data_IF_862214444102
#
_entry.id   IF_862214444102
#
_cell.length_a   1.000
_cell.length_b   1.000
_cell.length_c   1.000
_cell.angle_alpha   90.00
_cell.angle_beta   90.00
_cell.angle_gamma   90.00
#
_symmetry.space_group_name_H-M   'P 1'
#
loop_
_entity.id
_entity.type
_entity.pdbx_description
1 polymer ?
#
# COMPACT_ATOMS: atom_id res chain seq x y z
N UNK A 1 58.68 -74.91 10.52
CA UNK A 1 56.98 -74.01 11.39
C UNK A 1 57.70 -73.11 12.83
N UNK A 2 58.13 -71.77 11.66
CA UNK A 2 58.65 -70.49 12.48
C UNK A 2 57.55 -69.53 12.44
N UNK A 3 56.88 -69.60 13.13
CA UNK A 3 55.86 -68.02 13.52
C UNK A 3 56.15 -66.48 13.65
N UNK A 4 56.76 -66.08 12.83
CA UNK A 4 57.26 -64.77 13.52
C UNK A 4 56.44 -63.57 13.62
N UNK A 5 56.25 -63.42 15.07
CA UNK A 5 55.09 -62.15 15.44
C UNK A 5 55.63 -60.92 15.57
N UNK A 6 55.59 -59.90 14.32
CA UNK A 6 55.54 -58.59 14.27
C UNK A 6 55.05 -58.10 15.24
N UNK A 7 55.63 -57.57 16.25
CA UNK A 7 55.70 -56.46 17.05
C UNK A 7 55.04 -55.53 15.93
N UNK A 8 53.50 -54.56 15.72
CA UNK A 8 53.47 -53.93 15.94
C UNK A 8 54.71 -52.35 16.46
N UNK A 9 54.96 -51.07 16.11
CA UNK A 9 55.89 -50.18 16.51
C UNK A 9 54.51 -48.76 17.11
N UNK A 10 54.42 -48.88 18.36
CA UNK A 10 53.49 -48.19 19.02
C UNK A 10 54.18 -46.89 18.47
N UNK A 11 54.60 -46.17 17.96
CA UNK A 11 55.33 -44.81 17.24
C UNK A 11 54.54 -44.51 15.53
N UNK A 12 54.57 -45.51 15.52
CA UNK A 12 53.18 -45.29 14.23
C UNK A 12 51.54 -45.25 13.99
N UNK A 13 51.14 -45.80 15.72
CA UNK A 13 49.93 -45.41 15.47
C UNK A 13 49.67 -44.35 16.24
N UNK A 14 50.57 -43.83 16.70
CA UNK A 14 50.39 -41.99 17.41
C UNK A 14 50.43 -41.48 16.20
N UNK A 15 51.36 -41.49 15.13
CA UNK A 15 51.06 -40.75 13.97
C UNK A 15 50.15 -40.38 13.45
N UNK A 16 49.54 -41.57 12.95
CA UNK A 16 48.26 -41.57 12.67
C UNK A 16 47.11 -41.15 13.21
N UNK A 17 46.75 -41.59 14.58
CA UNK A 17 45.68 -40.63 15.04
C UNK A 17 46.19 -39.53 15.30
N UNK A 18 47.23 -39.07 15.39
CA UNK A 18 46.95 -37.10 15.35
C UNK A 18 46.68 -36.68 13.84
N UNK A 19 46.93 -37.35 12.90
CA UNK A 19 46.85 -36.73 11.45
C UNK A 19 45.25 -37.06 11.23
N UNK A 20 44.31 -37.74 11.85
CA UNK A 20 43.60 -38.11 11.51
C UNK A 20 42.15 -36.86 12.98
N UNK A 21 42.80 -36.50 13.67
CA UNK A 21 42.25 -36.16 14.63
C UNK A 21 42.34 -34.50 14.30
N UNK A 22 43.81 -34.27 13.60
CA UNK A 22 43.81 -33.21 12.56
C UNK A 22 42.87 -32.93 11.51
N UNK A 23 42.61 -33.95 10.38
CA UNK A 23 41.62 -33.74 9.48
C UNK A 23 40.16 -33.85 10.25
N UNK A 24 39.78 -34.41 10.83
CA UNK A 24 38.72 -34.00 11.66
C UNK A 24 38.39 -32.92 12.03
N UNK A 25 39.22 -32.02 12.87
CA UNK A 25 39.33 -31.10 12.89
C UNK A 25 39.43 -29.36 12.16
N UNK A 26 40.25 -29.76 10.85
CA UNK A 26 39.78 -29.35 9.42
C UNK A 26 38.66 -29.39 9.18
N UNK A 27 37.90 -30.78 8.91
CA UNK A 27 36.71 -30.67 8.04
C UNK A 27 35.62 -30.47 8.76
N UNK A 28 35.45 -29.94 10.04
CA UNK A 28 34.88 -29.87 11.13
C UNK A 28 35.07 -27.83 11.13
N UNK A 29 35.72 -27.28 11.08
CA UNK A 29 36.04 -25.89 10.79
C UNK A 29 35.24 -25.86 9.47
N UNK A 30 35.64 -26.33 7.99
CA UNK A 30 34.92 -25.98 6.94
C UNK A 30 33.78 -25.92 6.80
N UNK A 31 33.21 -27.12 7.53
CA UNK A 31 31.35 -27.34 7.87
C UNK A 31 30.95 -26.30 8.64
N UNK A 32 31.94 -25.81 9.80
CA UNK A 32 31.32 -24.66 10.49
C UNK A 32 31.22 -23.38 10.06
N UNK A 33 31.96 -22.95 9.05
CA UNK A 33 32.55 -21.53 8.01
C UNK A 33 31.62 -21.40 7.27
N UNK A 34 31.54 -23.14 6.34
CA UNK A 34 29.87 -23.26 5.48
C UNK A 34 28.21 -22.97 6.02
N UNK A 35 28.65 -23.68 7.11
CA UNK A 35 26.93 -23.46 7.71
C UNK A 35 26.83 -21.87 8.10
N UNK A 36 27.74 -21.31 8.98
CA UNK A 36 27.23 -19.67 8.87
C UNK A 36 26.99 -18.77 7.90
N UNK A 37 28.31 -18.97 7.14
CA UNK A 37 28.21 -18.06 5.68
C UNK A 37 26.51 -18.64 4.82
N UNK A 38 25.96 -19.82 4.93
CA UNK A 38 25.01 -19.75 4.53
C UNK A 38 23.55 -19.34 5.17
N UNK A 39 24.11 -19.42 7.09
CA UNK A 39 22.97 -18.58 8.08
C UNK A 39 22.89 -16.84 7.66
N UNK A 40 24.33 -16.28 7.74
CA UNK A 40 23.99 -14.78 6.67
C UNK A 40 23.78 -14.75 5.81
N UNK A 41 23.85 -15.31 4.72
CA UNK A 41 23.03 -15.05 3.22
C UNK A 41 21.66 -15.17 3.65
N UNK A 42 21.24 -15.96 4.15
CA UNK A 42 19.61 -15.92 4.73
C UNK A 42 19.53 -14.93 5.21
N UNK A 43 19.94 -14.04 6.34
CA UNK A 43 19.84 -13.24 7.21
C UNK A 43 19.55 -11.43 6.36
N UNK A 44 20.87 -12.13 5.19
CA UNK A 44 20.70 -10.45 4.51
C UNK A 44 19.74 -10.44 2.95
N UNK A 45 19.09 -11.47 2.85
CA UNK A 45 18.07 -11.33 1.74
C UNK A 45 16.95 -10.79 1.95
N UNK A 46 16.86 -10.48 3.67
CA UNK A 46 15.67 -9.90 4.17
C UNK A 46 15.71 -8.56 4.64
N UNK A 47 14.36 -7.70 4.16
CA UNK A 47 14.67 -6.22 4.29
C UNK A 47 13.38 -5.96 5.50
N UNK A 48 12.56 -6.70 5.90
CA UNK A 48 11.41 -6.30 6.83
C UNK A 48 12.12 -6.89 7.81
N UNK A 49 11.72 -6.25 9.25
CA UNK A 49 12.82 -6.06 10.20
C UNK A 49 12.14 -7.61 11.00
N UNK A 50 10.78 -7.78 11.04
CA UNK A 50 10.44 -9.44 11.71
C UNK A 50 10.66 -10.15 11.27
N UNK A 51 11.19 -10.31 9.88
CA UNK A 51 10.90 -11.32 9.30
C UNK A 51 12.96 -11.87 9.28
N UNK A 52 13.97 -10.63 9.14
CA UNK A 52 15.34 -10.90 9.86
C UNK A 52 15.43 -11.29 11.32
N UNK A 53 14.74 -10.67 12.11
CA UNK A 53 14.60 -11.04 13.50
C UNK A 53 14.37 -12.51 13.40
N UNK A 54 13.65 -13.31 13.39
CA UNK A 54 12.92 -14.78 12.65
C UNK A 54 14.15 -15.48 11.95
N UNK A 55 14.32 -15.09 11.18
CA UNK A 55 15.69 -15.50 10.59
C UNK A 55 17.05 -15.67 11.31
N UNK A 56 17.09 -14.36 12.22
CA UNK A 56 18.55 -14.85 13.30
C UNK A 56 18.33 -15.88 14.36
N UNK A 57 16.81 -15.88 14.26
CA UNK A 57 16.28 -17.32 15.84
C UNK A 57 16.58 -18.32 14.72
N UNK A 58 16.01 -18.64 13.63
CA UNK A 58 15.67 -19.72 13.03
C UNK A 58 17.37 -20.67 12.42
N UNK A 59 18.13 -18.87 12.32
CA UNK A 59 19.70 -19.46 11.83
C UNK A 59 20.39 -20.12 12.90
N UNK A 60 20.16 -19.43 14.13
CA UNK A 60 20.78 -19.56 15.52
C UNK A 60 20.88 -20.94 16.19
N UNK A 61 19.11 -21.31 15.27
CA UNK A 61 18.68 -22.69 16.34
C UNK A 61 19.57 -23.96 15.17
N UNK A 62 19.52 -23.53 13.80
CA UNK A 62 20.03 -24.42 13.04
C UNK A 62 21.81 -24.44 12.94
N UNK A 63 21.98 -23.59 13.60
CA UNK A 63 23.83 -23.11 13.17
C UNK A 63 24.46 -24.15 14.59
N UNK A 64 23.64 -24.77 15.43
CA UNK A 64 24.33 -25.39 16.59
C UNK A 64 23.21 -26.54 17.37
N UNK A 65 22.56 -26.86 16.17
CA UNK A 65 21.38 -27.79 16.49
C UNK A 65 20.41 -28.00 17.56
N UNK A 66 19.87 -26.56 18.46
CA UNK A 66 19.38 -26.59 19.31
C UNK A 66 17.71 -26.81 18.85
N UNK A 67 16.62 -27.13 19.45
CA UNK A 67 15.15 -27.20 19.41
C UNK A 67 14.73 -25.52 19.34
N UNK A 68 15.07 -24.84 20.62
CA UNK A 68 14.15 -23.55 20.66
C UNK A 68 15.21 -22.61 20.58
N UNK A 69 14.71 -21.19 19.95
CA UNK A 69 15.68 -20.22 20.38
C UNK A 69 13.97 -19.18 20.60
N UNK A 70 14.88 -18.33 21.36
CA UNK A 70 14.15 -16.83 21.46
C UNK A 70 15.49 -15.52 21.11
N UNK A 71 14.75 -14.38 20.86
CA UNK A 71 15.64 -13.06 20.54
C UNK A 71 14.64 -11.74 21.38
N UNK A 72 14.84 -11.07 22.36
CA UNK A 72 14.55 -10.55 22.82
C UNK A 72 15.32 -9.30 22.75
N UNK A 73 14.16 -7.97 21.86
CA UNK A 73 14.47 -6.91 21.81
C UNK A 73 14.23 -6.08 22.64
N UNK A 74 15.29 -5.01 22.98
CA UNK A 74 15.53 -4.14 24.29
C UNK A 74 14.97 -3.02 23.63
N UNK A 75 14.16 -2.41 24.50
CA UNK A 75 13.90 -0.79 24.40
C UNK A 75 14.81 0.04 25.12
N UNK A 76 14.59 1.36 24.83
CA UNK A 76 15.16 2.15 25.30
C UNK A 76 15.90 2.47 26.79
N UNK A 77 14.80 1.58 27.59
CA UNK A 77 15.24 2.03 29.11
C UNK A 77 15.33 0.25 29.34
N UNK A 78 16.14 -0.66 28.38
CA UNK A 78 16.24 -1.89 28.33
C UNK A 78 15.57 -3.12 28.75
N UNK A 79 13.67 -2.79 28.65
CA UNK A 79 13.23 -3.41 28.98
C UNK A 79 12.45 -4.42 27.87
N UNK A 80 12.24 -5.74 27.74
CA UNK A 80 12.46 -6.63 26.60
C UNK A 80 10.63 -5.66 25.94
N UNK A 81 10.75 -5.10 24.68
CA UNK A 81 9.62 -4.76 24.05
C UNK A 81 9.07 -5.87 22.73
N UNK A 82 10.04 -6.48 22.02
CA UNK A 82 9.63 -7.16 21.31
C UNK A 82 10.12 -8.91 22.01
N UNK A 83 9.77 -9.78 21.59
CA UNK A 83 10.11 -11.38 21.67
C UNK A 83 9.80 -12.13 20.21
N UNK A 84 10.54 -12.91 19.59
CA UNK A 84 10.37 -13.60 18.54
C UNK A 84 11.35 -15.08 18.87
N UNK A 85 10.02 -16.05 18.87
CA UNK A 85 10.53 -16.92 18.61
C UNK A 85 10.42 -18.22 17.79
N UNK A 86 11.01 -18.95 18.09
CA UNK A 86 11.25 -20.19 17.43
C UNK A 86 11.28 -21.82 17.72
N UNK A 87 10.50 -22.54 17.42
CA UNK A 87 10.40 -24.04 17.99
C UNK A 87 9.53 -24.42 19.29
N UNK A 88 9.10 -23.16 20.03
CA UNK A 88 8.98 -23.27 21.28
C UNK A 88 7.30 -23.30 21.15
N UNK A 89 6.34 -23.71 22.15
CA UNK A 89 4.69 -23.06 22.09
C UNK A 89 5.46 -21.72 23.41
N UNK A 90 4.48 -20.69 22.79
CA UNK A 90 4.31 -19.32 23.60
C UNK A 90 5.46 -19.86 24.87
N UNK A 91 6.50 -18.67 24.62
CA UNK A 91 7.37 -19.01 25.79
C UNK A 91 6.95 -17.82 26.60
N UNK A 92 6.58 -17.97 27.63
CA UNK A 92 5.69 -17.24 29.04
C UNK A 92 6.86 -16.30 29.22
N UNK A 93 6.85 -15.03 28.99
CA UNK A 93 7.66 -13.80 29.48
C UNK A 93 8.86 -13.85 30.29
N UNK A 94 9.00 -15.04 31.38
CA UNK A 94 9.82 -14.95 32.18
C UNK A 94 11.15 -16.01 31.96
N UNK A 95 12.28 -15.36 31.89
CA UNK A 95 13.71 -15.20 32.44
C UNK A 95 12.96 -16.22 33.51
N UNK A 96 13.35 -17.37 33.68
CA UNK A 96 12.12 -18.47 35.03
C UNK A 96 12.32 -17.32 36.19
N UNK A 97 11.09 -17.89 36.87
CA UNK A 97 10.95 -17.42 38.47
C UNK A 97 11.95 -18.55 38.86
N UNK A 98 12.60 -18.29 40.28
CA UNK A 98 13.55 -19.02 40.53
C UNK A 98 13.02 -20.14 41.51
N UNK A 99 13.06 -21.21 41.34
CA UNK A 99 12.48 -22.77 41.66
C UNK A 99 12.28 -24.31 40.62
N UNK A 100 12.26 -23.83 39.54
CA UNK A 100 11.93 -25.35 38.46
C UNK A 100 13.47 -26.22 38.48
N UNK A 101 13.57 -27.28 38.37
CA UNK A 101 14.39 -28.27 38.27
C UNK A 101 15.16 -27.75 36.82
N UNK A 102 16.76 -27.89 36.88
CA UNK A 102 17.08 -27.27 36.13
C UNK A 102 17.71 -28.59 35.18
N UNK A 103 17.22 -28.72 33.73
CA UNK A 103 17.37 -29.50 32.56
C UNK A 103 17.73 -29.01 31.26
N UNK A 104 17.24 -27.80 31.27
CA UNK A 104 17.16 -26.94 29.80
C UNK A 104 18.75 -25.94 30.17
N UNK A 105 19.66 -27.05 29.23
CA UNK A 105 20.81 -25.95 29.22
C UNK A 105 20.32 -24.38 28.18
N UNK A 106 20.99 -23.43 28.23
CA UNK A 106 20.70 -22.39 27.81
C UNK A 106 22.19 -21.47 27.19
N UNK A 107 22.43 -21.34 26.01
CA UNK A 107 23.10 -20.51 25.57
C UNK A 107 22.43 -18.81 25.11
N UNK A 108 23.22 -17.93 25.70
CA UNK A 108 22.73 -16.45 25.32
C UNK A 108 24.02 -15.99 24.49
N UNK A 109 23.82 -14.76 23.52
CA UNK A 109 24.16 -13.92 23.18
C UNK A 109 24.14 -12.76 22.90
N UNK A 110 24.65 -11.60 22.74
CA UNK A 110 24.07 -10.16 22.69
C UNK A 110 24.01 -9.90 21.20
N UNK A 111 23.42 -9.27 20.69
CA UNK A 111 22.67 -8.73 19.52
C UNK A 111 23.44 -7.13 19.94
N UNK A 112 24.68 -7.24 19.24
CA UNK A 112 24.89 -5.42 19.38
C UNK A 112 24.98 -4.83 17.59
N UNK A 113 24.45 -3.58 18.24
CA UNK A 113 24.16 -2.75 16.66
C UNK A 113 25.26 -1.77 17.05
N UNK A 114 25.70 -1.49 16.10
CA UNK A 114 26.61 -0.51 16.49
C UNK A 114 27.04 0.00 17.92
N UNK A 115 27.74 -1.08 18.24
CA UNK A 115 28.21 -1.11 20.03
C UNK A 115 27.21 -0.91 20.88
N UNK A 116 25.75 -0.92 20.58
CA UNK A 116 24.56 -0.35 21.10
C UNK A 116 23.92 -1.84 21.62
N UNK A 117 23.36 -2.76 22.75
CA UNK A 117 22.85 -3.77 23.03
C UNK A 117 21.08 -3.70 21.87
N UNK A 118 20.83 -4.45 20.84
CA UNK A 118 19.73 -4.70 20.59
C UNK A 118 18.58 -5.57 20.84
N UNK A 119 19.34 -6.65 21.24
CA UNK A 119 18.71 -7.78 21.88
C UNK A 119 19.29 -8.95 22.29
N UNK A 120 18.95 -10.05 23.01
CA UNK A 120 19.86 -10.78 23.46
C UNK A 120 18.91 -12.84 22.79
N UNK A 121 19.98 -13.06 22.03
CA UNK A 121 19.83 -14.39 21.11
C UNK A 121 19.83 -15.53 22.60
N UNK A 122 18.77 -16.19 22.88
CA UNK A 122 18.59 -17.13 23.61
C UNK A 122 18.31 -18.19 22.95
N UNK A 123 19.22 -19.63 22.89
CA UNK A 123 19.31 -20.71 22.78
C UNK A 123 18.48 -22.03 23.66
N UNK A 124 18.03 -22.76 23.50
CA UNK A 124 17.90 -23.98 24.90
C UNK A 124 17.31 -24.98 24.06
N UNK A 125 18.41 -26.26 24.75
CA UNK A 125 18.10 -27.83 24.61
C UNK A 125 18.49 -28.08 23.19
N UNK A 126 19.90 -28.70 23.26
CA UNK A 126 20.45 -28.93 22.09
C UNK A 126 19.98 -30.10 21.57
N UNK A 127 19.70 -30.63 20.45
CA UNK A 127 19.27 -32.00 20.26
C UNK A 127 19.90 -33.28 20.73
N UNK A 128 21.15 -33.35 20.26
CA UNK A 128 22.26 -34.67 21.17
C UNK A 128 22.00 -34.52 22.15
N UNK A 129 21.35 -33.93 23.10
CA UNK A 129 21.78 -33.89 24.28
C UNK A 129 22.62 -33.83 25.00
N UNK A 130 23.75 -32.92 24.51
CA UNK A 130 24.58 -32.33 25.43
C UNK A 130 24.91 -31.31 25.55
N UNK A 131 25.29 -30.66 26.30
CA UNK A 131 25.74 -29.11 26.68
C UNK A 131 26.16 -28.13 25.79
N UNK A 132 25.70 -26.86 25.52
CA UNK A 132 26.40 -26.17 24.78
C UNK A 132 28.09 -25.89 24.67
N UNK A 133 28.71 -25.86 24.17
CA UNK A 133 29.93 -25.97 24.01
C UNK A 133 30.74 -24.21 23.80
N UNK A 134 32.12 -23.64 23.91
CA UNK A 134 32.59 -22.73 24.03
C UNK A 134 32.41 -22.51 22.10
N UNK A 135 33.07 -23.35 21.67
CA UNK A 135 32.40 -23.45 20.24
C UNK A 135 31.02 -23.10 19.54
N UNK A 136 29.79 -23.41 20.41
CA UNK A 136 28.78 -22.89 20.11
C UNK A 136 28.36 -21.50 20.07
N UNK A 137 29.17 -21.25 21.41
CA UNK A 137 29.42 -19.71 21.61
C UNK A 137 29.92 -18.94 20.56
N UNK A 138 31.13 -19.17 20.14
CA UNK A 138 31.83 -18.64 19.49
C UNK A 138 30.84 -18.18 18.13
N UNK A 139 30.26 -19.80 17.60
CA UNK A 139 29.18 -19.69 16.22
C UNK A 139 27.82 -18.28 16.75
N UNK A 140 27.29 -18.96 17.57
CA UNK A 140 26.33 -18.32 18.19
C UNK A 140 26.71 -16.34 18.18
N UNK A 141 28.42 -16.33 18.83
CA UNK A 141 28.41 -14.61 19.16
C UNK A 141 29.27 -14.54 17.57
N UNK A 142 29.61 -15.30 16.39
CA UNK A 142 29.96 -14.82 15.05
C UNK A 142 28.62 -14.61 14.31
N UNK A 143 27.80 -15.24 14.36
CA UNK A 143 26.14 -15.35 13.23
C UNK A 143 25.99 -13.73 14.20
N UNK A 144 25.87 -13.46 15.51
CA UNK A 144 25.09 -12.33 16.20
C UNK A 144 26.03 -10.48 15.88
N UNK A 145 27.19 -11.01 15.59
CA UNK A 145 28.11 -10.05 14.75
C UNK A 145 27.87 -10.25 13.34
N UNK A 146 27.32 -10.82 12.64
CA UNK A 146 26.77 -10.83 10.82
C UNK A 146 25.35 -10.76 10.85
N UNK A 147 24.83 -11.05 12.01
CA UNK A 147 23.18 -10.24 12.21
C UNK A 147 23.13 -8.78 12.39
N UNK A 148 24.27 -8.12 12.76
CA UNK A 148 23.97 -6.83 13.25
C UNK A 148 23.99 -5.61 11.71
N UNK A 149 24.54 -5.87 11.10
CA UNK A 149 24.68 -5.70 9.77
C UNK A 149 23.07 -5.58 9.32
N UNK A 150 22.60 -6.88 9.23
CA UNK A 150 21.24 -6.74 8.67
C UNK A 150 19.87 -6.20 9.54
N UNK A 151 20.37 -6.23 10.63
CA UNK A 151 18.88 -5.67 11.53
C UNK A 151 19.51 -4.03 11.28
N UNK A 152 21.01 -3.62 11.18
CA UNK A 152 20.98 -1.98 10.87
C UNK A 152 20.35 -1.56 9.62
N UNK A 153 20.34 -2.71 8.46
CA UNK A 153 19.35 -2.39 7.28
C UNK A 153 17.99 -2.02 7.02
N UNK A 154 17.31 -3.27 8.17
CA UNK A 154 16.39 -3.37 8.35
C UNK A 154 15.73 -1.90 9.08
N UNK A 155 16.28 -1.68 9.85
CA UNK A 155 16.42 -0.43 10.83
C UNK A 155 16.40 0.68 9.63
N UNK A 156 17.02 0.88 9.26
CA UNK A 156 17.40 2.41 8.25
C UNK A 156 16.40 1.96 6.91
N UNK A 157 15.65 1.42 6.34
CA UNK A 157 14.47 0.88 5.53
C UNK A 157 13.33 1.33 5.97
N UNK A 158 12.90 0.64 7.38
CA UNK A 158 11.97 1.26 8.49
C UNK A 158 11.63 2.84 8.68
N UNK A 159 12.66 2.97 8.36
CA UNK A 159 13.20 4.39 8.84
C UNK A 159 12.28 5.26 7.50
N UNK A 160 13.30 4.82 6.55
CA UNK A 160 13.06 5.52 5.38
C UNK A 160 11.59 5.44 5.02
N UNK A 161 10.86 4.22 5.02
CA UNK A 161 9.63 3.84 5.20
C UNK A 161 8.70 4.94 5.63
N UNK A 162 8.96 4.74 7.11
CA UNK A 162 7.95 5.79 8.30
C UNK A 162 8.55 7.31 7.62
N UNK A 163 8.95 7.92 7.26
CA UNK A 163 10.08 9.18 7.14
C UNK A 163 9.01 9.38 5.75
N UNK A 164 9.32 8.45 4.59
CA UNK A 164 8.25 8.67 3.28
C UNK A 164 6.44 8.55 3.52
N UNK A 165 6.09 7.74 3.93
CA UNK A 165 4.87 7.57 4.91
C UNK A 165 4.14 8.84 5.19
N UNK A 166 5.39 9.28 6.20
CA UNK A 166 4.63 10.70 6.50
C UNK A 166 4.86 11.53 5.82
N UNK A 167 5.85 12.17 5.06
CA UNK A 167 6.21 12.96 3.88
C UNK A 167 4.81 13.31 3.29
N UNK A 168 4.48 11.84 2.50
CA UNK A 168 3.24 11.65 1.62
C UNK A 168 2.35 11.94 2.38
N UNK A 169 1.84 11.89 3.35
CA UNK A 169 0.21 11.91 4.54
C UNK A 169 0.71 14.06 4.56
N UNK A 170 1.77 14.37 4.25
CA UNK A 170 1.56 16.01 5.13
C UNK A 170 0.90 16.38 3.46
N UNK A 171 2.07 15.87 1.98
CA UNK A 171 1.52 16.49 0.81
C UNK A 171 -0.14 16.29 0.31
N UNK A 172 -0.74 15.33 0.95
CA UNK A 172 -2.43 15.06 0.91
C UNK A 172 -2.88 16.61 1.85
N UNK A 173 -4.25 16.59 0.88
CA UNK A 173 -5.50 17.40 1.59
C UNK A 173 -5.74 17.11 2.60
N UNK A 174 -6.00 18.24 3.61
CA UNK A 174 -7.17 17.85 4.96
C UNK A 174 -8.70 18.54 4.00
N UNK A 175 -9.65 17.49 3.99
CA UNK A 175 -10.74 17.64 3.53
C UNK A 175 -11.24 18.89 3.84
N UNK A 176 -12.12 20.06 3.49
CA UNK A 176 -12.51 20.83 4.10
C UNK A 176 -14.45 20.40 4.50
N UNK A 177 -15.11 21.24 5.36
CA UNK A 177 -16.17 20.81 5.43
C UNK A 177 -17.24 21.71 4.38
N UNK A 178 -17.76 20.63 3.30
CA UNK A 178 -18.70 21.12 2.65
C UNK A 178 -20.15 21.05 3.19
N UNK A 179 -20.82 21.06 4.61
CA UNK A 179 -21.89 21.20 5.03
C UNK A 179 -22.82 20.51 4.80
N UNK A 180 -23.82 20.41 3.73
CA UNK A 180 -24.72 19.49 3.61
C UNK A 180 -24.21 17.98 2.68
N UNK A 181 -23.04 18.48 1.88
CA UNK A 181 -22.12 17.29 1.04
C UNK A 181 -21.29 16.59 2.13
N UNK A 182 -21.48 15.21 1.97
CA UNK A 182 -20.33 14.58 2.83
C UNK A 182 -19.61 13.74 2.15
N UNK A 183 -17.69 14.24 2.62
CA UNK A 183 -16.87 13.86 1.92
C UNK A 183 -15.90 13.16 2.59
N UNK A 184 -15.31 11.78 1.85
CA UNK A 184 -14.14 11.75 2.75
C UNK A 184 -13.15 10.81 1.50
N UNK A 185 -11.85 10.43 1.75
CA UNK A 185 -10.79 9.71 1.29
C UNK A 185 -9.89 9.28 1.93
N UNK A 186 -9.38 8.36 1.45
CA UNK A 186 -8.43 7.15 1.65
C UNK A 186 -7.13 7.18 0.50
N UNK A 187 -6.05 7.14 0.74
CA UNK A 187 -4.95 6.87 0.25
C UNK A 187 -4.23 5.75 1.14
N UNK A 188 -3.98 4.82 0.30
CA UNK A 188 -3.11 3.62 0.26
C UNK A 188 -1.88 3.04 -0.61
N UNK A 189 -0.58 3.46 0.06
CA UNK A 189 0.27 3.29 -0.70
C UNK A 189 1.11 2.11 -1.37
N UNK A 190 1.95 1.95 -2.50
CA UNK A 190 1.95 0.59 -2.70
C UNK A 190 3.12 -0.18 -1.66
N UNK A 191 3.32 -1.37 -2.40
CA UNK A 191 3.37 -2.50 -1.20
C UNK A 191 4.96 -2.48 -1.02
N UNK A 192 5.72 -2.50 -2.16
CA UNK A 192 7.18 -3.18 -2.51
C UNK A 192 8.20 -1.83 -1.90
N UNK A 193 8.20 -1.01 -2.37
CA UNK A 193 9.02 -0.09 -1.95
C UNK A 193 8.49 1.65 -1.01
N UNK A 194 9.29 1.89 -0.36
CA UNK A 194 9.10 3.28 0.62
C UNK A 194 9.37 4.75 -1.13
N UNK A 195 8.63 4.28 -2.17
CA UNK A 195 8.52 5.06 -2.87
C UNK A 195 7.30 6.63 -2.75
N UNK A 196 7.26 7.88 -3.11
CA UNK A 196 6.47 8.56 -3.20
C UNK A 196 5.82 8.59 -4.40
N UNK A 197 4.22 8.35 -4.19
CA UNK A 197 3.37 8.31 -5.45
C UNK A 197 3.02 8.97 -6.49
N UNK A 198 2.68 9.55 -7.28
CA UNK A 198 1.91 10.05 -8.36
C UNK A 198 0.29 10.58 -8.04
N UNK A 199 -0.04 9.83 -7.42
CA UNK A 199 -1.60 9.62 -7.10
C UNK A 199 -1.89 10.70 -5.82
N UNK A 200 -2.81 11.60 -6.15
CA UNK A 200 -3.25 12.24 -5.26
C UNK A 200 -4.92 12.66 -5.50
N UNK A 201 -5.52 13.68 -4.42
CA UNK A 201 -6.54 13.72 -4.41
C UNK A 201 -6.45 15.28 -3.38
N UNK A 202 -7.41 16.59 -4.10
CA UNK A 202 -8.22 17.69 -3.60
C UNK A 202 -9.62 17.77 -3.44
N UNK A 203 -9.98 18.93 -2.58
CA UNK A 203 -11.10 19.55 -2.24
C UNK A 203 -11.35 20.66 -1.96
N UNK A 204 -11.33 21.69 -2.90
CA UNK A 204 -11.17 23.08 -2.59
C UNK A 204 -12.60 23.40 -2.36
N UNK A 205 -13.46 24.54 -1.93
CA UNK A 205 -13.93 25.70 -1.61
C UNK A 205 -13.51 26.40 -2.24
N UNK A 206 -14.34 27.05 -3.55
CA UNK A 206 -13.83 27.70 -4.20
C UNK A 206 -14.58 29.64 -3.80
N UNK A 207 -14.07 30.34 -4.69
CA UNK A 207 -14.95 32.02 -3.86
C UNK A 207 -16.04 32.25 -3.90
N UNK A 208 -16.65 31.39 -4.84
CA UNK A 208 -18.06 30.90 -5.02
C UNK A 208 -18.65 30.24 -4.46
N UNK A 209 -18.25 29.46 -3.40
CA UNK A 209 -18.94 28.56 -2.30
C UNK A 209 -18.89 27.14 -2.96
N UNK A 210 -18.82 27.15 -4.73
CA UNK A 210 -18.66 25.91 -5.13
C UNK A 210 -17.37 24.98 -4.68
N UNK A 211 -17.62 23.89 -4.12
CA UNK A 211 -16.83 22.65 -4.14
C UNK A 211 -16.25 22.11 -5.35
N UNK A 212 -15.13 22.20 -6.05
CA UNK A 212 -14.63 22.11 -6.49
C UNK A 212 -13.42 20.53 -6.31
N UNK A 213 -13.50 19.13 -6.46
CA UNK A 213 -12.82 18.37 -6.59
C UNK A 213 -12.09 17.53 -7.58
N UNK A 214 -10.77 17.07 -6.84
CA UNK A 214 -9.57 16.46 -7.94
C UNK A 214 -9.48 15.44 -7.93
N UNK A 215 -9.25 14.34 -8.30
CA UNK A 215 -8.55 13.19 -8.01
C UNK A 215 -7.33 13.20 -9.45
N UNK A 216 -6.13 12.61 -9.34
CA UNK A 216 -5.55 12.44 -10.64
C UNK A 216 -3.97 11.17 -9.74
N UNK A 217 -3.26 11.47 -10.75
CA UNK A 217 -2.05 10.60 -10.60
C UNK A 217 -1.06 11.02 -12.26
N UNK A 218 0.14 11.27 -11.59
CA UNK A 218 1.02 12.01 -12.17
C UNK A 218 2.03 10.25 -13.08
N UNK A 219 2.20 10.45 -14.21
CA UNK A 219 2.60 9.50 -14.86
C UNK A 219 4.19 9.13 -14.70
N UNK A 220 4.44 7.87 -14.26
CA UNK A 220 5.57 7.31 -13.83
C UNK A 220 5.49 7.02 -12.29
N UNK A 221 6.73 6.02 -12.11
CA UNK A 221 6.36 5.18 -10.79
C UNK A 221 7.47 5.69 -9.65
N UNK A 222 8.61 6.94 -10.66
CA UNK A 222 10.12 7.24 -10.11
C UNK A 222 10.26 7.77 -8.75
N UNK A 223 10.86 8.22 -8.18
CA UNK A 223 10.66 8.68 -6.80
C UNK A 223 10.59 10.59 -7.00
N UNK A 224 10.90 10.94 -8.08
CA UNK A 224 10.65 12.54 -8.61
C UNK A 224 9.42 12.43 -9.06
N UNK A 225 8.27 11.85 -8.86
CA UNK A 225 6.92 12.33 -9.08
C UNK A 225 5.88 12.90 -8.11
N UNK A 226 6.80 12.65 -6.84
CA UNK A 226 5.84 13.18 -5.60
C UNK A 226 5.88 14.92 -5.93
N UNK A 227 7.61 15.34 -5.80
CA UNK A 227 7.53 16.90 -6.19
C UNK A 227 6.57 17.45 -7.22
N UNK A 228 6.74 16.35 -8.38
CA UNK A 228 5.64 16.81 -9.96
C UNK A 228 4.14 17.12 -9.01
N UNK A 229 3.70 15.84 -8.70
CA UNK A 229 2.17 15.90 -8.25
C UNK A 229 1.83 17.01 -7.24
N UNK A 230 2.57 17.51 -6.46
CA UNK A 230 2.50 19.04 -5.56
C UNK A 230 2.57 19.98 -6.44
N UNK A 231 3.34 19.98 -7.73
CA UNK A 231 3.28 20.75 -8.94
C UNK A 231 1.71 21.18 -9.73
N UNK A 232 1.44 19.40 -9.65
CA UNK A 232 -0.08 19.61 -10.53
C UNK A 232 -1.22 20.47 -9.61
N UNK A 233 -1.02 19.89 -8.34
CA UNK A 233 -1.99 20.37 -6.73
C UNK A 233 -2.41 21.46 -6.95
N UNK A 234 -0.37 22.43 -6.61
CA UNK A 234 -1.04 23.64 -6.33
C UNK A 234 -1.16 24.54 -7.14
N UNK A 235 -0.72 23.95 -8.69
CA UNK A 235 -1.46 25.07 -9.93
C UNK A 235 -2.74 25.04 -9.90
N UNK A 236 -3.70 23.59 -9.91
CA UNK A 236 -4.02 23.11 -10.09
C UNK A 236 -5.47 24.90 -8.82
N UNK A 237 -5.42 24.38 -7.77
CA UNK A 237 -5.70 25.34 -6.63
C UNK A 237 -5.93 26.26 -7.19
N UNK A 238 -4.36 27.35 -7.36
CA UNK A 238 -4.46 28.80 -7.84
C UNK A 238 -5.00 28.54 -8.86
N UNK A 239 -5.24 28.07 -9.99
CA UNK A 239 -5.69 28.11 -11.43
C UNK A 239 -7.41 28.57 -10.74
N UNK A 240 -7.58 27.67 -10.12
CA UNK A 240 -8.70 26.91 -9.67
C UNK A 240 -9.74 28.30 -9.21
N UNK A 241 -8.94 28.81 -7.71
CA UNK A 241 -9.43 29.67 -6.83
C UNK A 241 -9.20 31.24 -7.63
N UNK A 242 -8.32 31.72 -8.89
CA UNK A 242 -8.09 32.82 -9.44
C UNK A 242 -9.03 33.11 -9.95
N UNK A 243 -9.41 32.07 -11.41
CA UNK A 243 -9.98 32.04 -12.47
C UNK A 243 -11.48 31.57 -12.56
N UNK A 244 -11.77 30.99 -11.44
CA UNK A 244 -12.80 29.90 -11.87
C UNK A 244 -13.36 29.29 -13.53
N UNK A 245 -15.28 29.16 -13.23
CA UNK A 245 -15.20 28.67 -14.64
C UNK A 245 -15.58 27.09 -14.82
N UNK A 246 -15.77 27.13 -16.19
CA UNK A 246 -15.92 25.42 -16.54
C UNK A 246 -14.31 24.86 -16.09
N UNK A 247 -14.79 23.23 -16.18
CA UNK A 247 -13.59 22.19 -15.26
C UNK A 247 -12.74 22.39 -16.20
N UNK A 248 -13.11 22.36 -17.69
CA UNK A 248 -12.14 22.41 -18.80
C UNK A 248 -11.48 23.76 -19.24
N UNK A 249 -11.64 24.40 -18.81
CA UNK A 249 -11.26 25.97 -18.96
C UNK A 249 -9.79 25.96 -17.91
N UNK A 250 -10.53 25.22 -16.87
CA UNK A 250 -8.72 25.20 -15.55
C UNK A 250 -8.27 24.36 -16.11
N UNK A 251 -8.31 23.03 -16.90
CA UNK A 251 -7.41 22.33 -16.94
C UNK A 251 -6.68 22.38 -18.23
N UNK A 252 -7.30 23.12 -19.36
CA UNK A 252 -6.13 24.17 -20.65
C UNK A 252 -5.70 24.76 -20.20
N UNK A 253 -5.67 26.15 -18.90
CA UNK A 253 -4.93 26.72 -18.89
C UNK A 253 -3.59 26.28 -17.83
N UNK A 254 -3.81 24.68 -17.61
CA UNK A 254 -3.16 24.44 -16.90
C UNK A 254 -1.93 23.43 -18.07
N UNK A 255 -2.67 22.72 -19.02
CA UNK A 255 -1.95 22.33 -20.29
C UNK A 255 -0.92 23.50 -20.47
N UNK A 256 -1.64 25.07 -20.31
CA UNK A 256 -0.50 25.97 -21.14
C UNK A 256 0.57 26.37 -20.43
N UNK A 257 0.10 26.25 -18.75
CA UNK A 257 1.39 26.51 -17.91
C UNK A 257 2.29 25.47 -17.91
N UNK A 258 1.96 24.22 -17.94
CA UNK A 258 2.73 22.79 -17.92
C UNK A 258 3.99 22.76 -19.42
N UNK A 259 3.28 23.21 -20.62
CA UNK A 259 3.51 23.27 -22.06
C UNK A 259 5.12 24.69 -21.68
N UNK A 260 5.08 25.26 -20.73
CA UNK A 260 5.84 26.12 -20.36
C UNK A 260 7.20 25.63 -19.74
N UNK A 261 7.26 24.59 -19.24
CA UNK A 261 8.49 24.17 -18.69
C UNK A 261 9.43 23.28 -19.50
N UNK A 262 10.66 23.08 -19.06
CA UNK A 262 12.03 22.50 -20.09
C UNK A 262 11.05 20.81 -20.28
N UNK A 263 10.87 20.07 -19.70
CA UNK A 263 10.15 18.85 -19.57
C UNK A 263 9.15 18.74 -19.14
N UNK A 264 8.17 18.96 -19.81
CA UNK A 264 6.30 19.19 -19.01
C UNK A 264 6.31 18.02 -19.02
N UNK A 265 5.89 17.43 -17.56
CA UNK A 265 5.51 16.20 -17.27
C UNK A 265 3.74 16.04 -17.39
N UNK A 266 3.63 14.71 -17.23
CA UNK A 266 2.40 14.28 -17.65
C UNK A 266 1.55 13.94 -16.84
N UNK A 267 0.29 14.39 -16.63
CA UNK A 267 -0.85 13.39 -15.45
C UNK A 267 -1.74 12.82 -15.81
N UNK A 268 -2.44 11.96 -15.61
CA UNK A 268 -4.39 11.41 -15.25
C UNK A 268 -4.96 12.35 -14.58
N UNK A 269 -6.66 13.01 -14.89
CA UNK A 269 -6.75 13.37 -13.49
C UNK A 269 -8.35 13.81 -14.22
N UNK A 270 -9.52 13.75 -12.84
CA UNK A 270 -10.59 14.48 -13.15
C UNK A 270 -10.11 15.60 -12.33
N UNK A 271 -10.82 16.96 -12.94
CA UNK A 271 -11.36 17.97 -12.42
C UNK A 271 -12.57 18.20 -12.21
N UNK A 272 -13.36 18.44 -11.45
CA UNK A 272 -14.78 18.74 -11.31
C UNK A 272 -15.72 19.54 -10.14
N UNK A 273 -16.81 20.21 -10.82
CA UNK A 273 -17.37 21.38 -9.38
C UNK A 273 -18.92 20.48 -9.30
N UNK A 274 -19.19 20.67 -7.71
CA UNK A 274 -20.38 20.33 -7.28
C UNK A 274 -21.27 21.50 -7.22
N UNK A 275 -21.99 21.54 -8.23
CA UNK A 275 -23.04 22.93 -8.08
C UNK A 275 -24.19 22.99 -7.62
N UNK A 276 -24.85 23.55 -6.73
CA UNK A 276 -26.38 23.20 -5.98
C UNK A 276 -26.85 24.25 -7.42
N UNK A 277 -28.08 23.21 -7.76
CA UNK A 277 -28.97 24.01 -8.95
C UNK A 277 -30.36 24.91 -8.25
N UNK A 278 -30.52 24.07 -7.37
CA UNK A 278 -31.58 24.06 -6.32
C UNK A 278 -31.40 23.46 -4.87
N UNK A 279 -31.88 23.71 -4.03
CA UNK A 279 -31.90 23.80 -2.22
C UNK A 279 -31.80 22.38 -2.69
N UNK A 280 -30.84 21.17 -2.53
CA UNK A 280 -30.93 20.23 -2.17
C UNK A 280 -30.93 19.22 -3.85
N UNK A 281 -30.41 20.12 -4.69
CA UNK A 281 -30.41 19.31 -6.39
C UNK A 281 -28.71 19.65 -6.84
N UNK A 282 -27.86 18.90 -6.35
CA UNK A 282 -27.02 19.20 -7.18
C UNK A 282 -26.48 18.54 -8.81
N UNK A 283 -25.64 19.19 -9.28
CA UNK A 283 -25.29 18.61 -10.59
C UNK A 283 -23.70 18.61 -10.20
N UNK A 284 -23.13 17.60 -10.85
CA UNK A 284 -21.91 17.81 -11.13
C UNK A 284 -21.07 18.10 -12.66
N UNK A 285 -20.33 18.54 -12.56
CA UNK A 285 -19.75 19.52 -13.57
C UNK A 285 -18.21 18.90 -14.16
N UNK A 286 -17.78 18.51 -14.72
CA UNK A 286 -16.44 17.55 -14.78
C UNK A 286 -15.99 17.68 -16.22
N UNK A 287 -14.19 17.82 -16.39
CA UNK A 287 -13.62 17.21 -17.44
C UNK A 287 -12.90 15.94 -16.77
N UNK A 288 -12.38 15.15 -17.81
CA UNK A 288 -11.36 14.22 -17.70
C UNK A 288 -10.56 14.04 -18.99
N UNK A 289 -8.96 14.26 -17.96
CA UNK A 289 -8.32 14.59 -18.48
C UNK A 289 -7.29 12.93 -18.70
N UNK A 290 -7.91 11.66 -18.98
CA UNK A 290 -7.41 10.64 -19.54
C UNK A 290 -7.26 9.78 -18.11
N UNK A 291 -8.49 10.04 -17.09
CA UNK A 291 -8.85 9.11 -15.79
C UNK A 291 -9.52 8.66 -15.88
N UNK A 292 -9.81 6.94 -15.57
CA UNK A 292 -10.65 6.33 -15.38
C UNK A 292 -12.20 7.11 -14.74
N UNK A 293 -13.47 6.96 -15.26
CA UNK A 293 -14.40 7.32 -15.34
C UNK A 293 -14.96 7.84 -13.79
N UNK A 294 -15.13 8.36 -13.41
CA UNK A 294 -16.13 8.63 -12.23
C UNK A 294 -17.47 7.37 -11.68
N UNK A 295 -17.17 6.71 -9.97
CA UNK A 295 -18.43 5.63 -10.19
C UNK A 295 -19.81 6.18 -9.46
N UNK A 296 -21.04 6.94 -10.38
CA UNK A 296 -22.04 7.32 -9.35
C UNK A 296 -22.86 5.71 -8.89
N UNK A 297 -22.54 5.55 -7.72
CA UNK A 297 -24.02 5.29 -6.51
C UNK A 297 -25.26 5.39 -6.19
N UNK A 298 -25.97 4.95 -6.78
CA UNK A 298 -27.67 6.02 -6.35
C UNK A 298 -27.78 4.58 -4.93
N UNK A 299 -28.60 5.50 -3.88
CA UNK A 299 -29.01 5.12 -2.70
C UNK A 299 -29.56 3.64 -3.00
N UNK A 300 -30.77 3.06 -4.63
CA UNK A 300 -30.97 1.67 -4.49
C UNK A 300 -29.85 0.53 -4.83
N UNK A 301 -28.39 0.92 -4.81
CA UNK A 301 -27.24 0.01 -5.30
C UNK A 301 -26.96 0.40 -6.42
N UNK A 302 -27.89 1.02 -7.75
CA UNK A 302 -27.96 1.24 -8.91
C UNK A 302 -26.09 2.00 -9.29
N UNK A 303 -25.30 1.42 -10.35
CA UNK A 303 -24.36 2.08 -10.36
C UNK A 303 -24.18 2.07 -12.06
N UNK A 304 -23.71 3.28 -12.10
CA UNK A 304 -23.32 3.85 -12.98
C UNK A 304 -21.80 4.65 -13.48
N UNK A 305 -20.97 4.26 -14.48
CA UNK A 305 -19.95 4.91 -14.38
C UNK A 305 -20.36 6.23 -15.55
N UNK A 306 -19.55 7.65 -15.14
CA UNK A 306 -20.08 8.64 -15.81
C UNK A 306 -18.65 8.65 -17.00
N UNK A 307 -18.57 8.26 -17.83
CA UNK A 307 -17.70 7.83 -18.98
C UNK A 307 -18.52 8.82 -20.11
N UNK A 308 -17.36 10.31 -20.48
CA UNK A 308 -17.95 11.10 -21.31
C UNK A 308 -18.02 10.16 -22.58
N UNK A 309 -18.44 10.64 -23.49
CA UNK A 309 -18.43 10.12 -24.85
C UNK A 309 -17.04 10.69 -26.01
N UNK A 310 -16.38 11.42 -25.24
CA UNK A 310 -15.06 11.41 -25.50
C UNK A 310 -14.03 11.84 -24.37
N UNK A 311 -12.92 10.91 -24.04
CA UNK A 311 -12.07 10.96 -23.28
C UNK A 311 -10.85 12.05 -23.60
N UNK A 312 -10.56 13.07 -22.92
CA UNK A 312 -9.49 13.33 -22.71
C UNK A 312 -8.23 12.94 -22.80
N UNK A 313 -7.45 13.46 -23.67
CA UNK A 313 -5.85 12.84 -22.83
C UNK A 313 -4.85 13.02 -21.44
N UNK A 314 -4.30 12.46 -21.35
CA UNK A 314 -3.53 13.58 -19.62
C UNK A 314 -3.20 14.65 -20.23
N UNK A 315 -3.19 15.48 -19.40
CA UNK A 315 -2.59 16.84 -18.93
C UNK A 315 -1.11 16.74 -19.57
N UNK A 316 -0.36 17.70 -20.35
CA UNK A 316 0.92 17.86 -21.01
C UNK A 316 1.11 17.34 -21.97
N UNK A 317 0.25 16.09 -22.84
CA UNK A 317 0.86 15.28 -23.58
C UNK A 317 0.39 16.42 -24.99
N UNK A 318 -0.64 16.83 -25.13
CA UNK A 318 -1.26 17.98 -26.39
C UNK A 318 -2.06 19.31 -25.88
N UNK A 319 -1.56 20.17 -25.34
CA UNK A 319 -2.22 21.50 -24.94
C UNK A 319 -2.79 21.84 -26.20
N UNK A 320 -3.47 21.72 -27.57
CA UNK A 320 -3.81 22.43 -28.10
C UNK A 320 -4.98 21.33 -28.53
N UNK A 321 -5.31 20.31 -27.96
CA UNK A 321 -6.53 19.68 -28.16
C UNK A 321 -7.67 20.02 -27.18
N UNK A 322 -8.80 20.00 -27.35
CA UNK A 322 -9.92 21.06 -26.16
C UNK A 322 -10.18 19.73 -25.11
N UNK A 323 -10.31 20.49 -23.78
CA UNK A 323 -11.07 20.02 -22.91
C UNK A 323 -12.24 20.19 -22.63
N UNK A 324 -12.94 18.85 -23.08
CA UNK A 324 -14.52 18.83 -22.97
C UNK A 324 -15.17 18.86 -21.55
N UNK A 325 -16.01 19.98 -21.14
CA UNK A 325 -16.64 19.91 -20.39
C UNK A 325 -18.20 18.82 -20.08
N UNK A 326 -18.78 17.90 -19.42
CA UNK A 326 -19.20 17.10 -19.27
C UNK A 326 -20.53 17.62 -17.84
N UNK A 327 -21.30 17.30 -18.01
CA UNK A 327 -22.29 17.50 -16.95
C UNK A 327 -23.27 16.21 -16.18
N UNK A 328 -23.73 15.92 -15.02
CA UNK A 328 -24.97 15.05 -14.82
C UNK A 328 -25.44 15.23 -13.56
N UNK A 329 -26.54 15.49 -13.60
CA UNK A 329 -27.20 15.64 -12.04
C UNK A 329 -27.08 14.06 -11.29
N UNK A 330 -26.85 14.58 -10.01
CA UNK A 330 -26.63 13.70 -8.51
C UNK A 330 -28.05 13.61 -8.31
N UNK A 331 -28.72 12.71 -8.13
CA UNK A 331 -29.53 11.94 -7.40
C UNK A 331 -29.52 12.31 -6.01
N UNK A 332 -30.60 12.70 -5.16
CA UNK A 332 -30.23 12.74 -3.67
C UNK A 332 -30.12 11.50 -3.22
N UNK A 333 -29.12 12.15 -2.12
CA UNK A 333 -28.59 11.13 -1.38
C UNK A 333 -27.00 9.72 -1.79
N UNK A 334 -27.40 10.58 -3.56
CA UNK A 334 -26.22 9.46 -4.14
C UNK A 334 -24.87 9.74 -3.51
N UNK A 335 -24.22 8.81 -4.25
CA UNK A 335 -22.49 8.88 -3.96
C UNK A 335 -21.93 9.32 -4.88
N UNK A 336 -20.67 9.85 -5.14
CA UNK A 336 -20.16 9.80 -6.04
C UNK A 336 -18.53 9.67 -5.73
N UNK A 337 -17.82 8.25 -6.18
CA UNK A 337 -16.08 7.42 -6.35
C UNK A 337 -15.43 7.98 -7.47
N UNK A 338 -14.90 8.68 -6.85
CA UNK A 338 -13.56 8.84 -7.89
C UNK A 338 -12.18 8.31 -7.17
N UNK A 339 -11.23 7.49 -8.29
CA UNK A 339 -10.15 7.12 -8.11
C UNK A 339 -8.91 6.93 -9.20
N UNK A 340 -8.38 6.63 -8.45
CA UNK A 340 -6.64 6.24 -9.15
C UNK A 340 -6.84 4.99 -10.22
N UNK A 341 -6.30 4.78 -10.65
CA UNK A 341 -5.95 3.28 -11.42
C UNK A 341 -5.57 1.99 -10.49
N UNK A 342 -4.78 2.65 -9.87
CA UNK A 342 -4.06 1.71 -8.72
C UNK A 342 -5.49 0.86 -7.86
N UNK A 343 -6.55 1.07 -8.27
CA UNK A 343 -7.23 0.45 -7.17
C UNK A 343 -7.87 -0.84 -8.26
N UNK A 344 -7.84 -0.56 -9.49
CA UNK A 344 -8.60 -1.34 -10.68
C UNK A 344 -7.35 -2.41 -11.10
N UNK A 345 -6.46 -1.46 -11.41
CA UNK A 345 -5.02 -2.11 -12.08
C UNK A 345 -4.59 -3.11 -11.56
N UNK A 346 -4.54 -4.62 -12.15
CA UNK A 346 -3.87 -6.09 -11.90
C UNK A 346 -2.82 -6.25 -12.75
N UNK A 347 -1.86 -7.05 -12.60
CA UNK A 347 -0.75 -7.63 -13.32
C UNK A 347 -1.26 -8.41 -14.03
N UNK A 348 -2.40 -9.28 -13.17
CA UNK A 348 -3.38 -10.63 -13.92
C UNK A 348 -4.76 -10.36 -14.19
N UNK A 349 -5.33 -9.68 -14.25
CA UNK A 349 -6.52 -8.79 -14.44
C UNK A 349 -6.86 -8.13 -15.29
N UNK A 350 -7.78 -8.15 -16.23
CA UNK A 350 -8.32 -7.19 -17.42
C UNK A 350 -8.90 -5.93 -16.74
N UNK A 351 -8.46 -5.01 -16.88
CA UNK A 351 -9.20 -3.49 -16.53
C UNK A 351 -10.72 -3.54 -16.40
N UNK A 352 -11.25 -4.28 -17.50
CA UNK A 352 -12.63 -4.00 -17.29
C UNK A 352 -13.15 -5.09 -16.44
N UNK A 353 -12.97 -6.30 -16.25
CA UNK A 353 -12.81 -6.97 -14.97
C UNK A 353 -13.26 -6.44 -14.06
N UNK A 354 -12.20 -5.92 -13.30
CA UNK A 354 -12.24 -5.06 -12.05
C UNK A 354 -12.85 -3.70 -12.01
N UNK A 355 -12.76 -2.78 -13.24
CA UNK A 355 -14.13 -2.15 -13.44
C UNK A 355 -15.75 -2.44 -12.67
N UNK A 356 -15.58 -3.51 -13.24
CA UNK A 356 -16.98 -4.86 -13.17
C UNK A 356 -17.10 -5.13 -12.10
N UNK A 357 -16.43 -5.51 -11.02
CA UNK A 357 -16.30 -5.84 -9.77
C UNK A 357 -16.57 -4.78 -8.77
N UNK A 358 -15.73 -3.32 -9.07
CA UNK A 358 -15.54 -2.61 -8.37
C UNK A 358 -17.10 -1.95 -8.45
N UNK A 359 -17.40 -1.72 -9.44
CA UNK A 359 -18.93 -1.29 -9.62
C UNK A 359 -20.06 -2.13 -8.37
N UNK A 360 -20.06 -3.44 -9.11
CA UNK A 360 -20.76 -4.72 -8.50
C UNK A 360 -20.77 -4.03 -6.44
N UNK A 361 -19.04 -4.35 -6.20
CA UNK A 361 -19.25 -3.98 -5.08
C UNK A 361 -19.75 -2.68 -4.50
N UNK A 362 -19.49 -1.73 -4.66
CA UNK A 362 -19.83 0.03 -4.52
C UNK A 362 -21.44 -0.24 -4.74
N UNK A 363 -21.96 -0.90 -5.30
CA UNK A 363 -23.68 -0.75 -5.62
C UNK A 363 -23.74 -1.34 -4.04
N UNK A 364 -23.50 -2.92 -4.08
CA UNK A 364 -23.74 -3.37 -2.45
C UNK A 364 -23.81 -2.27 -1.45
N UNK A 365 -22.93 -1.33 -1.58
CA UNK A 365 -22.51 -0.95 -0.31
C UNK A 365 -22.84 0.91 -0.21
N UNK A 366 -24.00 1.12 -1.43
CA UNK A 366 -24.37 2.28 -1.21
C UNK A 366 -25.38 2.89 -0.20
N UNK A 367 -25.36 2.25 1.21
CA UNK A 367 -26.63 2.84 2.21
C UNK A 367 -25.33 3.00 3.51
N UNK A 368 -23.97 2.43 3.26
CA UNK A 368 -23.03 2.22 4.11
C UNK A 368 -22.56 3.62 4.79
N UNK A 369 -21.75 4.30 5.59
CA UNK A 369 -21.22 5.04 5.82
C UNK A 369 -19.75 5.41 4.73
N UNK A 370 -19.68 7.08 4.56
CA UNK A 370 -18.67 6.76 3.74
C UNK A 370 -17.02 6.43 4.17
N UNK A 371 -16.67 6.09 5.31
CA UNK A 371 -15.66 5.95 5.84
C UNK A 371 -15.55 4.13 5.85
N UNK A 372 -16.67 3.52 6.25
CA UNK A 372 -16.62 1.78 5.64
C UNK A 372 -16.56 1.81 3.80
N UNK A 373 -17.29 2.72 3.03
CA UNK A 373 -17.27 2.55 1.88
C UNK A 373 -15.57 2.59 1.28
N UNK A 374 -15.44 3.72 1.76
CA UNK A 374 -14.03 3.60 1.12
C UNK A 374 -12.72 2.17 1.72
N UNK A 375 -12.96 1.61 2.89
CA UNK A 375 -12.24 1.13 3.63
C UNK A 375 -12.46 -0.60 2.59
N UNK A 376 -13.71 -0.83 2.62
CA UNK A 376 -14.35 -1.74 1.86
C UNK A 376 -13.52 -1.87 0.54
N UNK A 377 -13.84 -0.69 -0.13
CA UNK A 377 -13.51 -0.55 -1.68
C UNK A 377 -11.93 -0.70 -1.91
N UNK A 378 -10.75 -0.61 -0.91
CA UNK A 378 -10.02 -0.54 -1.01
C UNK A 378 -9.63 -2.06 -0.49
N UNK A 379 -9.64 -2.80 0.34
CA UNK A 379 -9.71 -4.13 1.06
C UNK A 379 -10.21 -5.40 -0.13
N UNK A 380 -11.03 -4.80 -0.99
CA UNK A 380 -11.10 -5.84 -1.86
C UNK A 380 -10.69 -5.84 -3.33
N UNK A 381 -9.36 -5.04 -3.17
CA UNK A 381 -8.13 -4.95 -4.07
C UNK A 381 -7.38 -5.92 -3.66
N UNK A 382 -7.32 -6.33 -2.25
CA UNK A 382 -6.47 -7.16 -1.74
C UNK A 382 -5.78 -6.58 -0.39
N UNK A 383 -4.38 -7.05 -0.02
CA UNK A 383 -3.60 -6.50 1.03
C UNK A 383 -1.82 -6.04 -0.26
N UNK A 384 -1.91 -6.47 -1.15
CA UNK A 384 -1.01 -6.57 -2.25
C UNK A 384 -1.24 -5.11 -2.88
N UNK A 385 -0.92 -3.95 -2.82
CA UNK A 385 -0.80 -2.93 -4.16
C UNK A 385 0.60 -2.66 -4.76
N UNK A 386 0.04 -3.11 -6.07
CA UNK A 386 1.62 -2.40 -7.33
C UNK A 386 1.73 -1.23 -7.28
N UNK A 387 0.95 -0.38 -7.24
CA UNK A 387 0.89 0.99 -7.33
C UNK A 387 0.24 1.53 -6.23
N UNK A 388 0.13 3.30 -6.05
CA UNK A 388 -0.25 3.80 -5.21
C UNK A 388 -2.32 3.63 -5.38
N UNK A 389 -3.02 4.24 -3.91
CA UNK A 389 -4.21 4.16 -4.94
C UNK A 389 -4.90 5.44 -4.10
N UNK A 390 -5.64 6.53 -4.45
CA UNK A 390 -6.28 7.17 -3.83
C UNK A 390 -7.88 7.20 -4.18
N UNK A 391 -8.53 7.37 -3.07
CA UNK A 391 -9.95 7.15 -3.46
C UNK A 391 -10.68 8.30 -2.39
N UNK A 392 -11.50 9.32 -3.40
CA UNK A 392 -12.19 10.35 -2.88
C UNK A 392 -13.55 10.28 -2.95
N UNK A 393 -14.69 9.57 -2.15
CA UNK A 393 -15.62 9.54 -2.20
C UNK A 393 -16.76 10.84 -1.29
N UNK A 394 -17.81 11.33 -2.23
CA UNK A 394 -18.60 12.00 -2.57
C UNK A 394 -20.28 12.52 -2.03
N UNK A 395 -20.92 12.04 -1.37
CA UNK A 395 -22.44 12.03 -1.01
C UNK A 395 -22.63 13.16 -0.92
N UNK A 396 -24.08 13.41 -1.88
CA UNK A 396 -25.18 14.85 -1.73
C UNK A 396 -25.72 14.48 -0.91
N UNK A 397 -26.49 15.06 0.29
CA UNK A 397 -27.66 15.13 0.56
C UNK A 397 -28.75 14.44 0.71
N UNK A 398 -29.50 13.91 0.73
CA UNK A 398 -30.98 13.29 0.68
C UNK A 398 -31.45 14.96 0.64
N UNK A 399 -32.86 14.69 -0.14
CA UNK A 399 -34.32 15.94 -0.84
C UNK A 399 -34.21 16.45 0.75
N UNK A 400 -34.48 17.75 1.50
CA UNK A 400 -35.19 18.18 2.40
C UNK A 400 -36.71 17.62 2.55
N UNK A 401 -36.87 17.02 3.86
CA UNK A 401 -38.04 16.39 4.06
C UNK A 401 -39.12 17.66 4.50
N UNK A 402 -39.69 18.04 2.86
CA UNK A 402 -40.80 19.50 3.00
C UNK A 402 -41.09 19.49 1.76
N UNK A 403 -40.87 19.24 0.74
CA UNK A 403 -41.29 19.46 -0.84
C UNK A 403 -42.19 18.81 -1.66
N UNK A 404 -43.18 17.78 -0.97
CA UNK A 404 -43.86 17.47 -1.53
C UNK A 404 -45.38 18.19 -2.30
N UNK A 405 -44.93 19.07 -3.06
CA UNK A 405 -45.55 19.51 -4.25
C UNK A 405 -47.07 18.68 -4.38
N UNK A 406 -48.26 18.95 -3.82
CA UNK A 406 -49.33 18.37 -4.06
C UNK A 406 -49.24 18.39 -5.48
N UNK A 407 -49.55 17.83 -6.60
CA UNK A 407 -50.13 17.56 -7.80
C UNK A 407 -50.85 16.12 -8.09
N UNK A 408 -51.88 15.73 -7.46
CA UNK A 408 -53.10 15.12 -7.68
C UNK A 408 -53.09 14.73 -9.64
N UNK A 409 -52.19 14.16 -10.23
CA UNK A 409 -52.88 13.77 -11.12
C UNK A 409 -54.27 13.03 -11.51
N UNK A 410 -55.24 13.67 -11.43
CA UNK A 410 -56.52 12.81 -12.15
C UNK A 410 -56.12 11.99 -12.57
N UNK A 411 -56.42 10.51 -13.04
CA UNK A 411 -57.16 9.60 -14.02
C UNK A 411 -58.03 10.28 -14.71
N UNK A 412 -57.68 10.21 -16.25
CA UNK A 412 -59.06 10.34 -16.87
C UNK A 412 -57.51 10.02 -18.87
N UNK A 413 -57.42 9.02 -19.09
CA UNK A 413 -58.44 8.29 -19.95
C UNK A 413 -58.84 8.14 -21.48
N UNK A 414 -58.16 7.22 -21.92
CA UNK A 414 -58.33 6.49 -23.78
C UNK A 414 -58.91 7.52 -24.69
N UNK A 415 -58.43 7.89 -25.45
CA UNK A 415 -58.36 6.91 -26.95
C UNK A 415 -57.46 6.99 -27.88
N UNK A 416 -57.19 5.99 -28.44
CA UNK A 416 -56.90 5.72 -30.17
C UNK A 416 -57.03 6.57 -31.21
N UNK A 417 -55.76 6.97 -32.00
CA UNK A 417 -55.84 6.61 -33.72
C UNK A 417 -54.78 6.99 -34.32
N UNK A 418 -54.27 5.70 -34.89
CA UNK A 418 -53.31 5.62 -36.16
C UNK A 418 -54.02 6.16 -37.51
N UNK A 419 -53.48 6.83 -37.94
CA UNK A 419 -53.91 6.67 -39.59
C UNK A 419 -54.09 7.86 -40.83
N UNK A 420 -52.76 8.41 -41.06
CA UNK A 420 -52.94 8.50 -43.04
C UNK A 420 -53.25 9.84 -42.96
N UNK A 421 -52.35 10.50 -43.74
CA UNK A 421 -52.61 11.08 -45.67
C UNK A 421 -51.64 11.72 -46.06
N UNK A 422 -50.93 11.06 -46.81
CA UNK A 422 -50.26 11.55 -48.18
C UNK A 422 -50.75 12.77 -48.32
N UNK A 423 -49.80 13.91 -48.86
CA UNK A 423 -49.93 14.67 -50.66
C UNK A 423 -50.63 15.88 -51.47
N UNK A 424 -50.09 16.65 -51.62
CA UNK A 424 -49.93 17.57 -52.75
C UNK A 424 -50.64 19.13 -51.91
N UNK A 425 -49.78 20.25 -52.75
CA UNK A 425 -48.89 20.43 -53.81
C UNK A 425 -48.92 22.00 -53.74
N UNK A 426 -48.49 22.92 -54.06
CA UNK A 426 -48.37 23.80 -55.36
C UNK A 426 -47.20 25.00 -55.03
N UNK A 427 -46.41 25.03 -55.92
CA UNK A 427 -45.59 26.39 -56.04
C UNK A 427 -46.55 27.02 -57.51
N UNK A 428 -46.47 28.10 -58.07
CA UNK A 428 -45.42 29.52 -57.42
C UNK A 428 -45.46 30.60 -57.81
N UNK A 429 -45.11 31.36 -58.38
CA UNK A 429 -43.95 31.70 -59.45
C UNK A 429 -42.98 32.30 -58.88
#
# INVERSE_FOLDING_TARGET
MTEDTRKADPRLDGSAASLEEQLRRLTAGQSRQRRLLDAVVAISSDIDMHSVLRHIVTAGTHLIDARHGALGVLGEDGDVVDLITVGAPECDTALAPPGRPSTRTVLGVPLTVRGTVYGNLCLTGKNDGTPFTDDDEALLTALASAASVSIENARLYERLKYTTEQFQRRMLPDLPDLGPIEVRARYQPASELPKLGGDWYDVLVLPDGVACIVVGDVTGHDPGVAPVMGQFRNMLHALAHDRGGPPGTIVSKLDDVIGTLDDPPAATLILGRLEERRPGEYTFHWTNAGHPPPLLIALDGTVCFLAPPRHGIPVGVDPRLPRPDHEHPLPPGSTLLLFTDGLVERRDQDIDDSLRALAAQAGSLATVDLDALCDEVIAHHGQVFDDDVAVLVVRVPPLPAGTSGGGSLTAGGLDSAAGDRLGRGGAPP
#
